data_IF_046814837536
#
_entry.id   IF_046814837536
#
_cell.length_a   1.000
_cell.length_b   1.000
_cell.length_c   1.000
_cell.angle_alpha   90.00
_cell.angle_beta   90.00
_cell.angle_gamma   90.00
#
_symmetry.space_group_name_H-M   'P 1'
#
loop_
_entity.id
_entity.type
_entity.pdbx_description
1 polymer ?
#
# COMPACT_ATOMS: atom_id res chain seq x y z
N UNK A 1 11.26 -10.58 7.40
CA UNK A 1 10.42 -10.57 6.14
C UNK A 1 9.89 -11.87 5.31
N UNK A 2 8.71 -11.71 4.72
CA UNK A 2 7.66 -12.19 4.51
C UNK A 2 7.75 -12.07 2.98
N UNK A 3 7.58 -13.41 2.41
CA UNK A 3 7.78 -13.88 0.95
C UNK A 3 6.23 -12.97 0.59
N UNK A 4 6.39 -11.85 -0.81
CA UNK A 4 5.01 -11.65 -1.37
C UNK A 4 5.22 -12.00 -3.01
N UNK A 5 4.81 -12.94 -3.71
CA UNK A 5 4.22 -13.30 -4.69
C UNK A 5 2.97 -12.42 -5.35
N UNK A 6 3.59 -11.36 -6.16
CA UNK A 6 2.61 -10.92 -7.26
C UNK A 6 2.15 -10.78 -8.56
N UNK A 7 1.53 -10.96 -9.28
CA UNK A 7 1.47 -10.76 -10.62
C UNK A 7 2.18 -9.39 -10.74
N UNK A 8 2.86 -9.66 -11.96
CA UNK A 8 3.67 -8.40 -12.69
C UNK A 8 2.88 -7.56 -13.13
N UNK A 9 1.68 -7.96 -13.96
CA UNK A 9 0.54 -6.74 -14.46
C UNK A 9 -0.65 -6.22 -13.43
N UNK A 10 -0.20 -6.02 -12.53
CA UNK A 10 -1.10 -5.89 -10.80
C UNK A 10 -1.78 -4.17 -11.32
N UNK A 11 -3.58 -4.46 -11.80
CA UNK A 11 -3.64 -3.49 -11.98
C UNK A 11 -4.08 -2.51 -10.21
N UNK A 12 -4.68 -1.30 -10.35
CA UNK A 12 -4.41 -0.66 -8.93
C UNK A 12 -6.17 -1.36 -8.12
N UNK A 13 -6.90 -1.85 -8.99
CA UNK A 13 -7.75 -2.23 -7.89
C UNK A 13 -7.32 -3.80 -7.42
N UNK A 14 -6.85 -4.70 -8.42
CA UNK A 14 -6.17 -5.64 -7.47
C UNK A 14 -4.81 -5.68 -6.63
N UNK A 15 -4.32 -4.26 -6.69
CA UNK A 15 -3.57 -3.98 -5.34
C UNK A 15 -4.33 -3.69 -4.39
N UNK A 16 -5.32 -2.85 -4.40
CA UNK A 16 -6.34 -2.99 -3.07
C UNK A 16 -6.57 -4.13 -2.66
N UNK A 17 -7.10 -5.05 -3.08
CA UNK A 17 -7.12 -6.34 -2.85
C UNK A 17 -6.36 -7.48 -1.84
N UNK A 18 -5.20 -7.01 -2.70
CA UNK A 18 -3.74 -7.72 -1.98
C UNK A 18 -3.55 -7.14 -0.73
N UNK A 19 -3.55 -5.50 -1.11
CA UNK A 19 -3.56 -5.41 0.35
C UNK A 19 -4.53 -5.59 1.57
N UNK A 20 -5.65 -5.62 1.20
CA UNK A 20 -7.01 -6.39 2.30
C UNK A 20 -6.82 -7.29 2.57
N UNK A 21 -6.36 -8.60 1.39
CA UNK A 21 -6.01 -9.86 1.39
C UNK A 21 -5.20 -10.26 2.22
N UNK A 22 -3.61 -9.62 2.18
CA UNK A 22 -2.73 -9.40 3.01
C UNK A 22 -2.91 -9.60 4.56
N UNK A 23 -3.24 -7.96 4.56
CA UNK A 23 -3.72 -7.65 6.05
C UNK A 23 -4.67 -8.37 6.40
N UNK A 24 -5.75 -9.33 6.14
CA UNK A 24 -6.67 -10.15 6.39
C UNK A 24 -5.64 -10.93 7.30
N UNK A 25 -5.06 -11.48 6.99
CA UNK A 25 -4.12 -12.84 7.38
C UNK A 25 -3.68 -12.17 9.43
N UNK A 26 -3.53 -11.08 9.50
CA UNK A 26 -3.36 -10.44 10.81
C UNK A 26 -3.90 -9.73 11.26
N UNK A 27 -5.30 -10.44 10.94
CA UNK A 27 -6.08 -9.47 11.97
C UNK A 27 -6.54 -8.32 11.77
N UNK A 28 -6.22 -7.22 10.59
CA UNK A 28 -5.83 -5.96 9.85
C UNK A 28 -7.00 -6.03 8.99
N UNK A 29 -8.13 -5.15 9.25
CA UNK A 29 -9.04 -4.61 8.49
C UNK A 29 -8.99 -3.36 8.09
N UNK A 30 -8.56 -3.19 7.02
CA UNK A 30 -8.50 -1.62 6.33
C UNK A 30 -9.40 -0.83 5.91
N UNK A 31 -10.49 -1.01 6.77
CA UNK A 31 -11.84 -0.26 5.98
C UNK A 31 -12.12 0.65 4.67
N UNK A 32 -10.86 1.71 4.93
CA UNK A 32 -10.74 2.90 4.14
C UNK A 32 -10.84 1.96 2.94
N UNK A 33 -9.67 1.02 2.20
CA UNK A 33 -9.87 0.32 1.43
C UNK A 33 -10.78 -0.47 0.78
N UNK A 34 -11.91 -1.00 1.29
CA UNK A 34 -12.89 -1.66 0.95
C UNK A 34 -14.01 -0.43 0.39
N UNK A 35 -13.93 0.82 0.67
CA UNK A 35 -14.47 1.53 0.00
C UNK A 35 -14.27 1.87 -1.19
N UNK A 36 -12.98 2.07 -1.27
CA UNK A 36 -12.20 2.23 -2.65
C UNK A 36 -12.92 0.98 -3.68
N UNK A 37 -12.86 -0.40 -2.91
CA UNK A 37 -13.15 -1.19 -4.00
C UNK A 37 -14.83 -0.90 -4.45
N UNK A 38 -15.34 -0.16 -3.90
CA UNK A 38 -16.85 0.08 -5.04
C UNK A 38 -16.84 1.26 -5.92
N UNK A 39 -15.48 1.95 -5.84
CA UNK A 39 -15.25 3.12 -7.27
C UNK A 39 -15.31 1.67 -8.46
N UNK A 40 -15.93 2.16 -9.22
CA UNK A 40 -16.70 0.92 -10.43
C UNK A 40 -15.55 2.25 -11.91
N UNK A 41 -15.36 3.42 -11.58
CA UNK A 41 -14.64 4.43 -12.15
C UNK A 41 -12.84 4.19 -11.53
N UNK A 42 -12.20 3.79 -12.80
CA UNK A 42 -10.47 3.49 -12.79
C UNK A 42 -10.01 4.71 -11.84
N UNK A 43 -10.26 5.96 -12.92
CA UNK A 43 -9.64 7.35 -13.21
C UNK A 43 -9.74 7.78 -11.88
N UNK A 44 -11.38 7.80 -11.22
CA UNK A 44 -11.43 7.95 -9.38
C UNK A 44 -10.80 7.11 -9.02
N UNK A 45 -10.51 5.85 -9.06
CA UNK A 45 -9.63 4.81 -7.71
C UNK A 45 -8.21 5.63 -8.39
N UNK A 46 -7.88 5.69 -8.91
CA UNK A 46 -6.42 6.23 -9.17
C UNK A 46 -6.35 7.45 -8.34
N UNK A 47 -7.03 8.48 -9.05
CA UNK A 47 -7.09 9.77 -7.69
C UNK A 47 -7.21 9.07 -6.10
N UNK A 48 -7.68 8.56 -6.43
CA UNK A 48 -8.28 8.65 -4.85
C UNK A 48 -6.80 7.66 -4.06
N UNK A 49 -6.53 7.07 -4.04
CA UNK A 49 -5.15 6.48 -3.84
C UNK A 49 -4.18 7.53 -3.79
N UNK A 50 -4.36 8.25 -4.62
CA UNK A 50 -3.28 9.57 -4.86
C UNK A 50 -3.52 10.49 -3.91
N UNK A 51 -4.49 10.98 -3.56
CA UNK A 51 -5.18 11.48 -2.74
C UNK A 51 -4.60 10.94 -1.48
N UNK A 52 -4.60 9.69 -0.99
CA UNK A 52 -4.66 8.87 0.13
C UNK A 52 -2.82 9.38 0.17
N UNK A 53 -2.23 9.01 -0.64
CA UNK A 53 -0.52 9.00 -0.38
C UNK A 53 -0.32 10.37 0.02
N UNK A 54 -0.67 11.07 -0.76
CA UNK A 54 -0.54 12.72 -0.42
C UNK A 54 -0.76 13.38 0.41
N UNK A 55 -2.02 12.60 1.23
CA UNK A 55 -2.57 13.21 2.27
C UNK A 55 -1.66 13.00 3.75
N UNK A 56 -1.79 13.47 4.11
CA UNK A 56 -0.33 13.45 5.78
C UNK A 56 -1.14 13.46 7.06
N UNK A 57 -2.49 13.31 6.72
CA UNK A 57 -3.09 13.18 8.37
C UNK A 57 -2.13 12.24 9.59
N UNK A 58 -1.48 12.79 9.84
CA UNK A 58 -0.56 12.11 11.24
C UNK A 58 -1.34 11.61 12.33
N UNK A 59 -2.96 11.31 12.38
CA UNK A 59 -3.75 10.47 13.35
C UNK A 59 -3.88 8.85 12.28
N UNK A 60 -4.39 9.38 11.38
CA UNK A 60 -3.80 8.03 10.59
C UNK A 60 -2.56 7.12 10.00
N UNK A 61 -1.44 7.94 10.35
CA UNK A 61 0.17 7.48 10.25
C UNK A 61 0.19 7.02 11.21
N UNK A 62 -0.33 7.67 12.44
CA UNK A 62 -0.16 6.90 13.59
C UNK A 62 -0.94 5.86 13.93
N UNK A 63 -2.04 5.56 13.29
CA UNK A 63 -2.75 4.53 13.50
C UNK A 63 -1.82 3.67 12.94
N UNK A 64 -1.08 3.77 11.46
CA UNK A 64 -1.12 2.60 10.92
C UNK A 64 0.49 2.45 11.53
N UNK A 65 1.16 3.43 11.82
CA UNK A 65 2.41 3.38 12.99
C UNK A 65 2.40 2.06 13.87
N UNK A 66 1.19 1.93 14.81
CA UNK A 66 0.97 1.18 15.76
C UNK A 66 1.11 -0.80 14.84
N UNK A 67 0.16 -0.64 14.12
CA UNK A 67 -0.29 -1.98 13.60
C UNK A 67 1.53 -2.40 12.43
N UNK A 68 2.05 -1.37 12.15
CA UNK A 68 3.38 -1.93 11.12
C UNK A 68 4.33 -2.39 12.34
N UNK A 69 4.46 -1.69 13.40
CA UNK A 69 5.38 -2.34 14.90
C UNK A 69 5.42 -3.26 15.67
N UNK A 70 3.64 -3.63 15.35
CA UNK A 70 3.30 -4.66 16.28
C UNK A 70 3.39 -6.16 15.24
N UNK A 71 2.44 -5.55 13.66
CA UNK A 71 2.64 -7.26 13.32
C UNK A 71 3.89 -7.17 12.27
N UNK A 72 4.71 -6.13 12.01
CA UNK A 72 5.99 -6.06 10.63
C UNK A 72 5.56 -6.89 9.51
N UNK A 73 4.40 -6.90 9.07
CA UNK A 73 4.12 -7.41 7.55
C UNK A 73 2.87 -7.12 7.32
N UNK A 74 2.76 -5.97 7.78
CA UNK A 74 1.10 -5.38 7.22
C UNK A 74 1.22 -4.38 6.06
N UNK A 75 1.08 -5.15 5.04
CA UNK A 75 1.50 -4.98 3.36
C UNK A 75 0.20 -3.10 3.37
N UNK A 76 0.79 -2.67 2.60
CA UNK A 76 0.62 -0.66 2.51
C UNK A 76 0.19 -0.47 1.11
N UNK A 77 -0.63 0.79 0.56
CA UNK A 77 -0.58 0.59 -1.38
C UNK A 77 0.29 0.77 -1.28
N UNK A 78 1.34 2.36 -0.60
CA UNK A 78 2.54 2.38 -0.63
C UNK A 78 3.49 1.92 -1.26
N UNK A 79 3.41 0.35 -0.65
CA UNK A 79 4.34 -0.60 -1.51
C UNK A 79 4.28 -0.62 -2.70
N UNK A 80 2.64 -1.16 -2.78
CA UNK A 80 2.35 -1.18 -4.25
C UNK A 80 2.10 -0.68 -5.28
N UNK A 81 2.03 0.73 -4.94
CA UNK A 81 2.57 2.20 -5.93
C UNK A 81 4.25 2.11 -6.31
N UNK A 82 4.95 1.86 -5.28
CA UNK A 82 6.48 1.80 -5.28
C UNK A 82 6.41 0.89 -6.47
N UNK A 83 5.99 -0.18 -6.70
CA UNK A 83 6.27 -1.25 -7.74
C UNK A 83 5.37 -0.91 -9.24
N UNK A 84 4.45 -0.52 -8.87
CA UNK A 84 3.08 -0.77 -10.09
C UNK A 84 2.67 0.80 -10.81
N UNK A 85 2.79 2.02 -9.40
CA UNK A 85 2.56 2.97 -9.85
C UNK A 85 2.89 3.81 -10.91
N UNK A 86 3.93 3.39 -12.49
CA UNK A 86 4.55 4.47 -12.98
C UNK A 86 3.64 3.57 -14.27
N UNK A 87 2.63 1.92 -13.77
CA UNK A 87 2.24 1.53 -14.75
C UNK A 87 0.95 1.80 -14.95
N UNK A 88 0.18 3.04 -13.72
CA UNK A 88 -0.81 3.11 -13.34
C UNK A 88 -0.84 4.39 -13.92
N UNK A 89 0.01 5.39 -14.40
CA UNK A 89 0.08 6.48 -14.86
C UNK A 89 0.10 7.93 -13.99
N UNK A 90 1.06 7.15 -12.72
CA UNK A 90 1.19 8.04 -11.70
C UNK A 90 2.79 9.21 -11.54
N UNK A 91 2.79 10.35 -11.42
CA UNK A 91 3.81 11.12 -11.49
C UNK A 91 5.12 10.35 -10.54
N UNK A 92 6.28 10.47 -10.89
CA UNK A 92 7.48 10.40 -10.29
C UNK A 92 7.42 11.36 -9.25
N UNK A 93 6.80 12.48 -8.87
CA UNK A 93 6.47 12.81 -7.47
C UNK A 93 6.08 12.36 -6.21
N UNK A 94 4.47 11.79 -6.78
CA UNK A 94 3.90 10.70 -6.23
C UNK A 94 4.86 9.86 -5.62
N UNK A 95 5.40 9.18 -6.52
CA UNK A 95 6.05 7.25 -6.43
C UNK A 95 7.58 7.86 -5.46
N UNK A 96 7.82 8.97 -5.39
CA UNK A 96 9.06 9.41 -4.46
C UNK A 96 8.17 9.66 -2.96
N UNK A 97 7.13 10.38 -3.13
CA UNK A 97 6.20 10.16 -1.56
C UNK A 97 5.64 8.86 -1.26
N UNK A 98 5.30 7.91 -2.24
CA UNK A 98 5.46 6.41 -1.65
C UNK A 98 5.83 5.80 -1.14
N UNK A 99 7.96 5.61 -1.96
CA UNK A 99 9.00 4.89 -1.67
C UNK A 99 9.41 5.64 -0.33
N UNK A 100 9.39 6.85 0.39
CA UNK A 100 10.23 7.75 1.54
C UNK A 100 9.19 7.25 2.35
N UNK A 101 7.68 7.25 1.97
CA UNK A 101 6.68 6.20 3.36
C UNK A 101 7.18 4.85 3.17
N UNK A 102 7.28 4.36 2.27
CA UNK A 102 7.75 2.88 2.07
C UNK A 102 9.45 2.56 3.08
N UNK A 103 10.05 3.30 3.04
CA UNK A 103 11.33 3.30 4.34
C UNK A 103 10.95 3.24 5.24
N UNK A 104 9.61 4.79 5.83
CA UNK A 104 9.66 4.85 7.39
C UNK A 104 9.28 3.91 7.67
N UNK A 105 7.97 2.58 6.73
CA UNK A 105 7.28 1.55 7.07
C UNK A 105 8.32 0.65 7.42
N UNK A 106 9.47 0.44 7.23
CA UNK A 106 10.31 -1.04 6.59
C UNK A 106 11.02 -0.47 8.33
N UNK A 107 11.25 1.13 8.52
CA UNK A 107 12.45 1.48 9.92
C UNK A 107 11.51 1.37 10.67
N UNK A 108 10.23 1.50 10.99
CA UNK A 108 9.06 1.06 12.06
C UNK A 108 9.06 -0.80 12.49
N UNK A 109 9.11 -1.39 11.52
CA UNK A 109 9.01 -2.90 11.24
C UNK A 109 10.49 -3.68 11.94
N UNK A 110 11.51 -2.57 11.66
CA UNK A 110 12.76 -2.93 12.39
C UNK A 110 13.75 -3.98 11.26
N UNK A 111 13.48 -3.03 10.40
CA UNK A 111 13.79 -3.73 8.86
C UNK A 111 13.19 -4.00 7.49
N UNK A 112 13.24 -4.39 6.71
CA UNK A 112 12.25 -4.65 5.01
C UNK A 112 11.54 -6.04 5.94
N UNK A 113 10.17 -5.50 5.38
CA UNK A 113 8.88 -6.04 5.40
C UNK A 113 9.03 -7.60 4.67
N UNK A 114 9.32 -7.03 3.62
CA UNK A 114 8.40 -8.05 2.49
C UNK A 114 10.16 -8.50 1.69
N UNK A 115 10.16 -9.57 0.83
CA UNK A 115 10.77 -9.98 -0.21
C UNK A 115 9.93 -10.49 -1.70
N UNK A 116 9.70 -9.45 -2.18
CA UNK A 116 8.69 -9.42 -3.40
C UNK A 116 9.06 -10.81 -4.81
N UNK A 117 8.50 -10.98 -5.42
CA UNK A 117 8.56 -11.89 -6.34
C UNK A 117 7.46 -11.69 -6.97
N UNK A 118 7.53 -10.88 -8.76
CA UNK A 118 6.87 -10.75 -9.91
C UNK A 118 6.92 -12.34 -10.17
N UNK A 119 5.60 -12.63 -10.72
CA UNK A 119 4.91 -13.47 -11.17
C UNK A 119 4.44 -13.43 -13.08
#
# INVERSE_FOLDING_TARGET
>A
MEQLTLHKDLTARQAINEVIRNNKKYKYNPQRFIQMMNVQDQDKLLLKIEQLIQNTDESVLGTLFIQVKEKKTILTIEDLVVLFGEKWGYSDSLLNIANERVKKFNEWANGERFLIELI
#
